data_IF_213333389704
#
_entry.id   IF_213333389704
#
_cell.length_a   1.000
_cell.length_b   1.000
_cell.length_c   1.000
_cell.angle_alpha   90.00
_cell.angle_beta   90.00
_cell.angle_gamma   90.00
#
_symmetry.space_group_name_H-M   'P 1'
#
loop_
_entity.id
_entity.type
_entity.pdbx_description
1 polymer ?
#
# COMPACT_ATOMS: atom_id res chain seq x y z
N UNK A 1 41.52 -43.01 61.64
CA UNK A 1 40.33 -42.76 61.76
C UNK A 1 39.53 -41.86 62.13
N UNK A 2 38.01 -42.54 61.81
CA UNK A 2 37.24 -41.78 61.25
C UNK A 2 36.05 -40.68 62.31
N UNK A 3 35.48 -39.27 62.40
CA UNK A 3 34.99 -38.83 62.90
C UNK A 3 33.36 -38.59 62.42
N UNK A 4 32.21 -38.68 63.08
CA UNK A 4 31.12 -38.82 62.63
C UNK A 4 30.41 -37.15 62.52
N UNK A 5 29.69 -36.43 61.96
CA UNK A 5 28.70 -35.05 62.05
C UNK A 5 27.28 -35.63 61.88
N UNK A 6 26.67 -35.53 62.96
CA UNK A 6 25.05 -35.18 62.95
C UNK A 6 24.27 -34.57 61.79
N UNK A 7 23.13 -35.24 61.11
CA UNK A 7 22.34 -34.40 60.65
C UNK A 7 20.84 -33.47 60.90
N UNK A 8 20.80 -32.07 60.83
CA UNK A 8 19.13 -31.79 60.08
C UNK A 8 17.97 -31.74 61.34
N UNK A 9 17.09 -31.02 61.64
CA UNK A 9 16.25 -29.79 60.24
C UNK A 9 15.76 -28.74 61.10
N UNK A 10 15.75 -27.79 60.43
CA UNK A 10 14.14 -27.04 60.62
C UNK A 10 14.15 -26.24 61.30
N UNK A 11 14.60 -25.02 60.76
CA UNK A 11 13.74 -23.05 61.26
C UNK A 11 13.55 -22.39 60.08
N UNK A 12 11.94 -21.70 59.77
CA UNK A 12 12.30 -20.83 58.57
C UNK A 12 12.69 -19.46 58.99
N UNK A 13 13.48 -19.13 58.07
CA UNK A 13 13.61 -17.44 58.06
C UNK A 13 12.78 -16.37 57.30
N UNK A 14 11.61 -15.44 57.36
CA UNK A 14 11.33 -14.58 56.65
C UNK A 14 11.78 -13.94 56.64
N UNK A 15 12.45 -13.40 55.16
CA UNK A 15 13.37 -12.01 55.14
C UNK A 15 12.66 -11.28 54.33
N UNK A 16 11.97 -10.17 54.22
CA UNK A 16 11.67 -9.09 52.97
C UNK A 16 12.44 -9.21 52.19
N UNK A 17 12.18 -8.78 51.05
CA UNK A 17 12.81 -8.55 50.10
C UNK A 17 11.66 -7.47 49.92
N UNK A 18 11.99 -6.10 50.02
CA UNK A 18 11.73 -4.73 48.83
C UNK A 18 12.31 -4.64 47.64
N UNK A 19 11.29 -5.30 46.78
CA UNK A 19 11.49 -5.27 45.44
C UNK A 19 11.39 -3.79 45.23
N UNK A 20 12.37 -3.37 44.59
CA UNK A 20 12.81 -1.94 44.26
C UNK A 20 12.52 -1.85 42.58
N UNK A 21 11.25 -2.22 42.53
CA UNK A 21 10.27 -1.90 40.93
C UNK A 21 11.29 -0.40 40.69
N UNK A 22 12.10 -0.70 39.66
CA UNK A 22 13.25 0.86 38.83
C UNK A 22 11.68 0.58 37.63
N UNK A 23 11.06 1.65 37.81
CA UNK A 23 10.21 2.29 36.26
C UNK A 23 11.03 2.31 35.57
N UNK A 24 11.96 1.76 34.77
CA UNK A 24 12.46 1.76 34.25
C UNK A 24 11.32 1.72 32.75
N UNK A 25 11.13 3.62 32.51
CA UNK A 25 10.55 3.78 31.44
C UNK A 25 11.00 3.60 29.91
N UNK A 26 10.46 2.35 29.78
CA UNK A 26 10.78 2.16 28.33
C UNK A 26 9.97 3.14 27.18
N UNK A 27 11.42 4.16 26.81
CA UNK A 27 11.04 5.23 26.13
C UNK A 27 10.89 4.77 25.11
N UNK A 28 9.57 4.31 24.58
CA UNK A 28 8.62 3.72 23.38
C UNK A 28 9.39 4.33 22.30
N UNK A 29 9.82 3.63 21.76
CA UNK A 29 11.45 3.98 20.46
C UNK A 29 10.75 4.37 19.56
N UNK A 30 10.74 5.95 19.02
CA UNK A 30 9.88 6.51 18.22
C UNK A 30 10.05 5.68 16.47
N UNK A 31 8.85 5.65 16.26
CA UNK A 31 8.32 5.08 15.02
C UNK A 31 9.39 5.82 13.83
N UNK A 32 9.56 5.31 12.73
CA UNK A 32 10.37 5.82 11.45
C UNK A 32 9.22 6.58 11.15
N UNK A 33 9.75 8.10 10.93
CA UNK A 33 8.89 9.28 10.23
C UNK A 33 10.06 9.85 9.06
N UNK A 34 9.63 9.80 7.80
CA UNK A 34 9.77 10.79 6.47
C UNK A 34 8.58 11.50 6.51
N UNK A 35 9.66 12.70 5.92
CA UNK A 35 8.91 13.82 4.63
C UNK A 35 8.05 13.51 3.89
N UNK A 36 6.82 14.40 3.75
CA UNK A 36 5.40 13.83 2.60
C UNK A 36 5.07 15.51 2.10
N UNK A 37 5.52 15.57 1.07
CA UNK A 37 5.37 16.88 0.23
C UNK A 37 4.00 16.56 -0.28
N UNK A 38 3.10 17.41 -0.20
CA UNK A 38 1.65 17.73 -0.69
C UNK A 38 1.94 18.99 -1.45
N UNK A 39 1.20 19.10 -2.77
CA UNK A 39 1.16 19.99 -3.86
C UNK A 39 -0.21 20.12 -4.62
N UNK A 40 -0.70 21.52 -4.69
CA UNK A 40 -1.33 21.27 -5.51
C UNK A 40 -1.19 21.24 -7.40
N UNK A 41 -2.24 20.26 -7.68
CA UNK A 41 -1.96 19.69 -8.85
C UNK A 41 -3.65 19.82 -9.85
N UNK A 42 -4.28 20.73 -10.42
CA UNK A 42 -5.58 20.88 -10.55
C UNK A 42 -5.79 20.05 -12.05
N UNK A 43 -5.45 19.77 -12.58
CA UNK A 43 -5.18 19.00 -14.13
C UNK A 43 -3.97 18.49 -14.53
N UNK A 44 -5.02 17.11 -15.24
CA UNK A 44 -3.86 16.16 -15.58
C UNK A 44 -3.20 16.96 -17.04
N UNK A 45 -2.22 17.51 -16.44
CA UNK A 45 -1.41 18.42 -17.85
C UNK A 45 -0.10 17.75 -17.55
N UNK A 46 0.65 16.95 -18.67
CA UNK A 46 1.69 16.30 -18.11
C UNK A 46 3.24 17.34 -17.69
N UNK A 47 2.75 18.96 -18.71
CA UNK A 47 3.71 19.60 -18.03
C UNK A 47 3.88 20.00 -16.45
N UNK A 48 2.43 20.44 -16.11
CA UNK A 48 2.22 20.92 -14.94
C UNK A 48 2.26 19.90 -14.03
N UNK A 49 1.78 18.43 -14.04
CA UNK A 49 1.96 17.10 -13.16
C UNK A 49 3.56 16.88 -12.87
N UNK A 50 4.89 16.69 -14.32
CA UNK A 50 5.97 17.06 -14.22
C UNK A 50 6.79 17.49 -13.38
N UNK A 51 6.34 18.81 -13.72
CA UNK A 51 6.73 20.11 -12.41
C UNK A 51 6.27 19.84 -11.51
N UNK A 52 5.11 19.89 -10.89
CA UNK A 52 4.91 19.85 -9.72
C UNK A 52 5.55 18.38 -9.34
N UNK A 53 5.77 17.01 -9.77
CA UNK A 53 5.90 15.68 -8.88
C UNK A 53 7.89 16.09 -8.78
N UNK A 54 8.25 17.09 -9.72
CA UNK A 54 9.98 17.30 -9.79
C UNK A 54 9.89 18.21 -8.48
N UNK A 55 9.33 19.16 -7.93
CA UNK A 55 9.69 19.91 -7.22
C UNK A 55 9.46 19.22 -5.91
N UNK A 56 8.24 18.55 -5.88
CA UNK A 56 7.98 17.22 -4.85
C UNK A 56 8.68 16.80 -4.42
N UNK A 57 9.53 16.15 -5.50
CA UNK A 57 10.73 15.03 -5.36
C UNK A 57 11.87 15.92 -4.30
N UNK A 58 12.35 17.21 -4.84
CA UNK A 58 13.46 17.98 -4.55
C UNK A 58 13.06 18.55 -2.95
N UNK A 59 11.52 18.59 -2.60
CA UNK A 59 11.56 19.07 -1.30
C UNK A 59 11.57 17.71 -0.16
N UNK A 60 10.78 16.47 -0.60
CA UNK A 60 11.29 15.04 0.05
C UNK A 60 12.90 14.66 -0.13
N UNK A 61 13.18 15.16 -1.15
CA UNK A 61 14.76 14.67 -1.01
C UNK A 61 14.92 13.04 -1.69
N UNK A 62 16.12 12.99 -1.84
CA UNK A 62 17.07 12.02 -2.40
C UNK A 62 16.26 10.94 -3.48
N UNK A 63 15.65 11.30 -4.41
CA UNK A 63 14.84 10.87 -5.49
C UNK A 63 15.74 10.44 -6.54
N UNK A 64 16.63 11.31 -6.99
CA UNK A 64 17.88 11.28 -8.25
C UNK A 64 18.91 9.72 -8.00
N UNK A 65 19.54 9.98 -6.61
CA UNK A 65 20.14 8.94 -6.49
C UNK A 65 19.54 7.77 -5.67
N UNK A 66 17.98 7.84 -5.67
CA UNK A 66 17.27 6.44 -4.96
C UNK A 66 17.25 5.32 -6.37
N UNK A 67 16.58 6.53 -7.78
CA UNK A 67 17.01 5.61 -9.03
C UNK A 67 17.72 5.57 -9.79
N UNK A 68 19.08 6.61 -9.69
CA UNK A 68 20.09 6.40 -10.98
C UNK A 68 20.44 4.75 -10.72
N UNK A 69 20.78 4.51 -12.13
CA UNK A 69 21.43 3.04 -12.28
C UNK A 69 20.54 1.77 -11.64
N UNK A 70 19.14 2.11 -11.64
CA UNK A 70 18.60 0.73 -11.14
C UNK A 70 17.18 0.71 -11.73
N UNK A 71 16.62 -0.66 -11.39
CA UNK A 71 15.48 -1.00 -12.10
C UNK A 71 14.27 -0.44 -10.96
N UNK A 72 13.56 0.81 -11.49
CA UNK A 72 12.43 0.96 -11.12
C UNK A 72 10.93 0.10 -11.54
N UNK A 73 10.22 -0.76 -10.33
CA UNK A 73 9.08 -1.11 -10.11
C UNK A 73 7.94 -0.15 -10.10
N UNK A 74 7.44 0.11 -11.01
CA UNK A 74 5.85 1.27 -10.54
C UNK A 74 4.62 0.73 -10.55
N UNK A 75 4.19 0.30 -9.13
CA UNK A 75 2.91 -0.43 -9.17
C UNK A 75 1.73 0.69 -9.26
N UNK A 76 0.90 0.74 -10.60
CA UNK A 76 -0.04 1.81 -10.38
C UNK A 76 -1.69 0.66 -9.57
N UNK A 77 -2.58 1.82 -9.69
CA UNK A 77 -3.84 1.03 -9.51
C UNK A 77 -4.85 0.88 -10.81
N UNK A 78 -4.85 0.09 -10.99
CA UNK A 78 -5.76 -0.33 -12.43
C UNK A 78 -7.18 -1.36 -11.94
N UNK A 79 -8.06 -1.41 -11.53
CA UNK A 79 -8.66 -2.59 -10.62
C UNK A 79 -10.24 -2.89 -10.96
N UNK A 80 -10.69 -3.88 -10.81
CA UNK A 80 -12.11 -4.04 -10.71
C UNK A 80 -12.69 -4.61 -11.68
N UNK A 81 -11.93 -5.33 -13.15
CA UNK A 81 -11.79 -5.69 -14.14
C UNK A 81 -12.70 -4.91 -15.16
N UNK A 82 -13.32 -3.92 -14.43
CA UNK A 82 -14.29 -2.69 -15.26
C UNK A 82 -13.86 -1.57 -15.69
N UNK A 83 -13.45 -1.01 -16.88
CA UNK A 83 -13.23 0.24 -17.42
C UNK A 83 -14.57 1.06 -17.20
N UNK A 84 -15.53 1.03 -16.53
CA UNK A 84 -16.57 1.73 -16.20
C UNK A 84 -16.90 3.19 -15.68
N UNK A 85 -17.23 4.11 -16.21
CA UNK A 85 -17.12 5.80 -16.10
C UNK A 85 -18.05 5.35 -14.66
N UNK A 86 -17.83 6.66 -13.77
CA UNK A 86 -18.53 7.52 -13.07
C UNK A 86 -18.83 8.57 -13.71
N UNK A 87 -20.14 8.38 -13.31
CA UNK A 87 -21.18 9.76 -14.48
C UNK A 87 -20.88 9.57 -15.85
N UNK A 88 -20.00 10.57 -16.43
CA UNK A 88 -19.05 11.14 -17.53
C UNK A 88 -18.04 10.86 -17.28
N UNK A 89 -17.33 10.79 -16.35
CA UNK A 89 -16.08 10.53 -15.95
C UNK A 89 -15.08 9.07 -16.53
N UNK A 90 -14.04 9.13 -17.07
CA UNK A 90 -13.33 7.39 -17.31
C UNK A 90 -13.21 6.87 -16.03
N UNK A 91 -12.84 5.45 -16.23
CA UNK A 91 -11.87 5.06 -15.01
C UNK A 91 -10.47 5.74 -14.86
N UNK A 92 -10.04 5.97 -15.87
CA UNK A 92 -8.77 6.50 -15.17
C UNK A 92 -8.78 8.16 -14.70
N UNK A 93 -9.65 8.95 -14.88
CA UNK A 93 -10.52 9.94 -13.97
C UNK A 93 -10.58 9.51 -12.42
N UNK A 94 -11.17 9.01 -12.46
CA UNK A 94 -12.00 8.42 -10.87
C UNK A 94 -11.07 7.52 -10.24
N UNK A 95 -11.06 6.19 -10.47
CA UNK A 95 -10.72 4.57 -10.14
C UNK A 95 -9.48 4.44 -10.28
N UNK A 96 -8.86 4.53 -11.79
CA UNK A 96 -7.58 3.84 -11.94
C UNK A 96 -6.41 5.28 -11.44
N UNK A 97 -5.42 4.68 -11.52
CA UNK A 97 -4.30 5.95 -11.26
C UNK A 97 -4.60 6.42 -12.90
N UNK A 98 -4.28 7.96 -12.86
CA UNK A 98 -4.28 8.68 -14.25
C UNK A 98 -2.76 8.27 -15.24
N UNK A 99 -2.59 7.93 -16.17
CA UNK A 99 -1.63 7.88 -17.01
C UNK A 99 -0.51 8.87 -17.08
N UNK A 100 -0.90 10.19 -17.60
CA UNK A 100 -0.40 11.54 -16.92
C UNK A 100 0.92 11.78 -16.21
N UNK A 101 0.03 11.14 -14.86
CA UNK A 101 0.92 11.00 -13.39
C UNK A 101 2.33 9.98 -13.49
N UNK A 102 1.84 8.56 -13.86
CA UNK A 102 2.92 7.41 -14.24
C UNK A 102 3.67 7.93 -15.40
N UNK A 103 3.05 8.52 -16.30
CA UNK A 103 4.22 8.67 -17.22
C UNK A 103 5.27 10.38 -16.82
N UNK A 104 4.71 11.26 -16.41
CA UNK A 104 5.11 12.32 -15.36
C UNK A 104 6.60 11.69 -15.00
N UNK A 105 6.23 10.44 -13.73
CA UNK A 105 6.82 10.03 -12.95
C UNK A 105 7.92 9.58 -13.25
N UNK A 106 7.32 8.57 -14.19
CA UNK A 106 8.63 7.52 -15.18
C UNK A 106 9.48 8.58 -15.86
N UNK A 107 9.32 9.46 -16.81
CA UNK A 107 9.88 10.67 -17.17
C UNK A 107 11.01 11.22 -16.21
N UNK A 108 10.52 11.63 -15.16
CA UNK A 108 11.21 11.81 -14.47
C UNK A 108 12.55 11.16 -13.97
N UNK A 109 12.21 9.78 -13.66
CA UNK A 109 13.02 8.72 -13.04
C UNK A 109 13.94 8.10 -13.99
N UNK A 110 13.28 8.63 -15.44
CA UNK A 110 14.79 8.36 -16.73
C UNK A 110 15.78 9.08 -16.95
N UNK A 111 14.91 10.70 -16.34
CA UNK A 111 16.14 11.82 -16.27
C UNK A 111 16.86 11.64 -15.45
N UNK A 112 16.47 11.09 -14.30
CA UNK A 112 17.18 10.82 -12.56
C UNK A 112 18.42 9.45 -13.45
N UNK A 113 18.06 8.74 -14.77
CA UNK A 113 19.45 7.07 -14.57
C UNK A 113 18.68 6.39 -14.48
N UNK A 114 17.45 6.43 -13.95
CA UNK A 114 16.93 5.10 -14.27
C UNK A 114 16.84 4.14 -15.48
N UNK A 115 17.56 2.79 -15.07
CA UNK A 115 18.54 2.20 -16.16
C UNK A 115 17.36 1.69 -16.88
N UNK A 116 15.99 0.87 -16.25
CA UNK A 116 14.86 -0.02 -16.25
C UNK A 116 13.47 0.78 -15.60
N UNK A 117 12.50 0.78 -15.90
CA UNK A 117 11.33 1.33 -15.54
C UNK A 117 9.97 0.41 -16.28
N UNK A 118 9.44 -0.35 -15.53
CA UNK A 118 8.61 -1.28 -15.20
C UNK A 118 7.20 -1.21 -14.61
N UNK A 119 6.21 -0.83 -15.38
CA UNK A 119 4.62 -0.44 -14.85
C UNK A 119 3.79 -1.71 -14.90
N UNK A 120 3.79 -1.93 -13.61
CA UNK A 120 2.84 -3.35 -13.35
C UNK A 120 1.79 -2.69 -13.20
N UNK A 121 0.61 -3.65 -13.28
CA UNK A 121 -0.52 -4.15 -12.17
C UNK A 121 -0.62 -5.22 -12.63
N UNK A 122 -1.27 -6.54 -11.59
CA UNK A 122 -2.41 -7.51 -11.71
C UNK A 122 -3.50 -6.94 -12.61
N UNK A 123 -3.51 -7.25 -14.22
CA UNK A 123 -4.46 -6.66 -14.82
C UNK A 123 -5.67 -7.69 -14.84
N UNK A 124 -6.81 -7.19 -14.88
CA UNK A 124 -7.87 -7.95 -15.32
C UNK A 124 -8.22 -8.81 -17.05
N UNK A 125 -7.08 -9.06 -17.59
CA UNK A 125 -7.09 -9.24 -18.90
C UNK A 125 -6.47 -10.32 -19.54
N UNK A 126 -6.33 -10.78 -20.40
CA UNK A 126 -6.11 -12.13 -20.41
C UNK A 126 -4.40 -12.13 -21.13
N UNK A 127 -4.32 -10.48 -21.97
CA UNK A 127 -3.84 -9.87 -22.60
C UNK A 127 -2.36 -9.41 -21.73
N UNK A 128 -1.07 -9.87 -22.69
CA UNK A 128 -0.05 -9.47 -21.85
C UNK A 128 0.15 -7.60 -21.45
N UNK A 129 1.62 -7.53 -21.07
CA UNK A 129 1.38 -5.76 -20.36
C UNK A 129 0.93 -5.01 -20.69
N UNK A 130 1.46 -4.93 -22.42
CA UNK A 130 1.29 -3.85 -23.08
C UNK A 130 0.06 -3.96 -23.58
N UNK A 131 -0.56 -4.58 -24.06
CA UNK A 131 -2.19 -4.56 -24.45
C UNK A 131 -2.97 -4.42 -23.42
N UNK A 132 -2.94 -5.02 -22.27
CA UNK A 132 -3.60 -4.76 -21.17
C UNK A 132 -3.67 -3.34 -20.50
N UNK A 133 -2.45 -2.98 -20.43
CA UNK A 133 -2.39 -1.53 -20.39
C UNK A 133 -3.02 -1.06 -20.97
N UNK A 134 -3.02 -0.53 -22.81
CA UNK A 134 -3.58 -0.06 -24.06
C UNK A 134 -4.85 0.10 -23.82
N UNK A 135 -5.66 -1.16 -23.16
CA UNK A 135 -7.04 -1.31 -22.86
C UNK A 135 -7.38 -0.74 -22.18
N UNK A 136 -6.52 -0.78 -20.81
CA UNK A 136 -6.90 0.08 -19.79
C UNK A 136 -7.01 1.64 -19.59
N UNK A 137 -6.93 2.57 -20.84
CA UNK A 137 -6.53 3.56 -20.82
C UNK A 137 -4.93 4.48 -21.04
N UNK A 138 -4.15 3.63 -21.41
CA UNK A 138 -2.79 3.99 -21.09
C UNK A 138 -2.32 4.55 -22.38
N UNK A 139 -1.61 5.57 -23.20
CA UNK A 139 -1.56 5.02 -24.36
C UNK A 139 0.24 4.87 -24.44
N UNK A 140 0.22 3.47 -24.43
CA UNK A 140 1.50 2.85 -24.82
C UNK A 140 2.49 3.66 -25.53
N UNK A 141 2.26 3.87 -26.55
CA UNK A 141 3.26 4.60 -27.71
C UNK A 141 3.31 5.86 -27.50
N UNK A 142 2.82 6.62 -26.45
CA UNK A 142 2.80 7.60 -25.81
C UNK A 142 4.47 8.00 -24.66
N UNK A 143 3.85 6.72 -24.07
CA UNK A 143 4.58 6.26 -22.92
C UNK A 143 6.80 5.65 -23.60
N UNK A 144 6.37 5.13 -24.17
CA UNK A 144 7.39 3.95 -24.81
C UNK A 144 8.43 5.54 -25.92
N UNK A 145 7.76 6.49 -26.51
CA UNK A 145 8.61 7.31 -27.05
C UNK A 145 9.13 8.61 -26.25
N UNK A 146 8.32 8.54 -24.90
CA UNK A 146 8.68 9.42 -23.82
C UNK A 146 10.22 8.81 -23.15
N UNK A 147 9.48 7.84 -22.78
CA UNK A 147 10.04 6.67 -22.24
C UNK A 147 11.09 5.58 -22.64
N UNK A 148 12.37 5.73 -23.41
CA UNK A 148 12.65 4.21 -23.82
C UNK A 148 12.84 3.21 -23.12
N UNK A 149 13.27 3.30 -22.52
CA UNK A 149 13.64 2.40 -21.32
C UNK A 149 12.21 1.56 -20.34
N UNK A 150 11.26 1.76 -20.48
CA UNK A 150 10.06 1.56 -20.35
C UNK A 150 9.55 0.21 -20.63
N UNK A 151 8.85 -0.67 -19.47
CA UNK A 151 8.20 -2.15 -19.94
C UNK A 151 7.12 -1.94 -19.12
N UNK A 152 6.29 -2.97 -19.69
CA UNK A 152 4.90 -3.31 -18.86
C UNK A 152 4.54 -4.85 -18.66
N UNK A 153 4.14 -5.47 -17.32
CA UNK A 153 4.14 -6.56 -17.23
C UNK A 153 2.73 -6.98 -16.11
N UNK A 154 1.66 -7.45 -16.91
CA UNK A 154 0.81 -7.85 -16.06
C UNK A 154 0.92 -8.80 -15.47
N UNK A 155 1.10 -8.74 -14.33
CA UNK A 155 1.21 -8.97 -12.59
C UNK A 155 0.37 -10.48 -12.12
N UNK A 156 -0.74 -10.58 -13.13
CA UNK A 156 -2.22 -10.86 -12.74
C UNK A 156 -1.80 -13.10 -12.48
N UNK A 157 -0.50 -12.87 -13.47
CA UNK A 157 0.33 -14.13 -13.47
C UNK A 157 1.69 -14.55 -12.99
N UNK A 158 2.37 -15.42 -14.08
CA UNK A 158 3.93 -15.40 -13.92
C UNK A 158 4.57 -14.24 -14.85
N UNK A 159 3.50 -14.02 -15.92
CA UNK A 159 4.54 -13.03 -16.81
C UNK A 159 5.54 -13.48 -17.51
N UNK A 160 6.15 -12.45 -17.83
CA UNK A 160 7.17 -12.86 -18.47
C UNK A 160 8.43 -13.66 -18.30
N UNK A 161 8.32 -14.23 -16.88
CA UNK A 161 8.81 -15.48 -16.44
C UNK A 161 8.36 -16.70 -16.52
N UNK A 162 9.29 -17.93 -16.23
CA UNK A 162 8.36 -19.13 -15.54
C UNK A 162 8.05 -19.65 -14.85
N UNK A 163 8.33 -19.10 -13.89
CA UNK A 163 7.87 -18.99 -12.11
C UNK A 163 7.46 -17.64 -11.18
N UNK A 164 6.90 -17.79 -10.53
CA UNK A 164 6.80 -16.96 -8.99
C UNK A 164 7.78 -16.97 -8.31
N UNK A 165 7.77 -16.22 -7.56
CA UNK A 165 9.39 -15.69 -6.58
C UNK A 165 8.81 -15.53 -5.20
N UNK A 166 9.07 -16.44 -4.14
CA UNK A 166 9.00 -15.87 -2.78
C UNK A 166 9.65 -15.00 -2.50
N UNK A 167 8.18 -14.19 -1.55
CA UNK A 167 9.14 -12.74 -0.76
C UNK A 167 8.49 -13.17 1.30
N UNK A 168 9.39 -13.29 1.61
CA UNK A 168 9.14 -13.70 3.19
C UNK A 168 8.71 -12.26 3.69
N UNK A 169 7.87 -12.39 4.68
CA UNK A 169 7.10 -11.21 5.61
C UNK A 169 8.13 -11.06 6.83
N UNK A 170 9.27 -10.59 6.39
CA UNK A 170 10.18 -10.34 7.62
C UNK A 170 9.69 -9.73 9.06
N UNK A 171 10.63 -10.00 10.14
CA UNK A 171 9.99 -9.51 12.01
C UNK A 171 8.59 -10.70 12.26
N UNK A 172 8.22 -10.08 12.49
CA UNK A 172 6.79 -10.50 13.30
C UNK A 172 5.67 -10.30 12.16
N UNK A 173 5.23 -11.66 11.16
CA UNK A 173 4.12 -11.11 10.30
C UNK A 173 2.41 -11.17 11.07
N UNK A 174 1.56 -10.44 10.58
CA UNK A 174 0.31 -11.10 11.09
C UNK A 174 -0.75 -11.99 11.12
N UNK A 175 -0.80 -12.07 9.49
CA UNK A 175 -1.37 -13.21 8.84
C UNK A 175 -0.47 -14.09 8.07
N UNK A 176 0.60 -13.87 7.23
CA UNK A 176 1.02 -14.37 6.25
C UNK A 176 2.75 -14.67 6.86
N UNK A 177 3.77 -15.41 6.60
CA UNK A 177 4.84 -15.42 6.35
C UNK A 177 6.07 -15.42 5.24
N UNK A 178 4.73 -15.64 4.30
CA UNK A 178 5.41 -15.29 3.07
C UNK A 178 4.11 -15.57 1.61
N UNK A 179 4.20 -14.87 0.49
CA UNK A 179 3.95 -14.35 -0.37
C UNK A 179 4.68 -15.50 -1.34
N UNK A 180 3.54 -15.59 -2.43
CA UNK A 180 4.41 -15.84 -3.69
C UNK A 180 3.80 -14.83 -5.19
N UNK A 181 4.98 -14.23 -5.38
CA UNK A 181 3.91 -12.93 -5.99
C UNK A 181 5.10 -13.13 -7.69
N UNK A 182 4.51 -12.44 -8.74
CA UNK A 182 4.75 -12.32 -10.02
C UNK A 182 7.23 -12.08 -9.79
N UNK A 183 7.48 -12.39 -10.93
CA UNK A 183 9.20 -11.51 -10.14
C UNK A 183 9.48 -10.23 -10.48
N UNK A 184 8.37 -9.57 -11.01
CA UNK A 184 8.82 -7.99 -10.99
C UNK A 184 9.08 -7.95 -9.54
N UNK A 185 8.48 -8.03 -8.83
CA UNK A 185 8.21 -7.33 -7.19
C UNK A 185 9.48 -8.43 -6.89
N UNK A 186 10.43 -8.85 -6.93
CA UNK A 186 11.47 -9.24 -6.73
C UNK A 186 13.02 -8.82 -7.40
N UNK A 187 12.64 -8.49 -9.20
CA UNK A 187 13.54 -8.20 -9.86
C UNK A 187 13.63 -6.44 -9.61
N UNK A 188 13.21 -5.98 -9.07
CA UNK A 188 13.48 -4.63 -8.65
C UNK A 188 14.30 -3.89 -7.49
N UNK A 189 15.26 -3.30 -7.46
CA UNK A 189 15.91 -2.40 -6.84
C UNK A 189 15.10 -0.69 -5.83
N UNK A 190 13.81 -0.60 -6.59
CA UNK A 190 13.12 0.45 -6.14
C UNK A 190 11.94 0.22 -6.55
N UNK A 191 10.89 0.11 -5.60
CA UNK A 191 9.09 -0.09 -5.48
C UNK A 191 8.63 1.34 -5.41
N UNK A 192 7.76 1.65 -6.33
CA UNK A 192 7.32 2.86 -6.14
C UNK A 192 5.50 2.14 -6.62
N UNK A 193 4.92 2.84 -5.43
CA UNK A 193 3.94 2.81 -5.43
C UNK A 193 2.91 4.42 -6.23
N UNK A 194 1.89 4.14 -6.90
CA UNK A 194 1.13 4.99 -7.25
C UNK A 194 -0.34 4.92 -7.27
N UNK A 195 -0.67 5.20 -6.17
CA UNK A 195 -2.21 4.77 -6.26
C UNK A 195 -3.24 5.95 -6.69
N UNK A 196 -4.58 5.53 -7.03
CA UNK A 196 -5.65 6.94 -6.95
C UNK A 196 -6.34 6.99 -5.35
N UNK A 197 -6.03 8.23 -5.19
CA UNK A 197 -6.75 8.31 -3.16
C UNK A 197 -7.75 8.34 -3.59
N UNK A 198 -8.66 6.92 -2.81
CA UNK A 198 -9.93 6.53 -2.53
C UNK A 198 -10.51 6.11 -1.59
N UNK A 199 -11.75 5.80 -0.91
CA UNK A 199 -12.15 4.98 0.02
C UNK A 199 -12.15 3.73 -0.34
N UNK A 200 -12.37 2.88 0.49
CA UNK A 200 -12.29 1.09 0.40
C UNK A 200 -13.57 0.69 1.52
N UNK A 201 -14.43 -0.43 0.97
CA UNK A 201 -15.65 -0.76 2.19
C UNK A 201 -14.67 -1.67 3.45
N UNK A 202 -14.12 -2.08 3.04
CA UNK A 202 -13.44 -2.96 4.04
C UNK A 202 -12.20 -2.33 5.35
N UNK A 203 -11.61 -1.64 4.09
CA UNK A 203 -9.51 -1.30 4.66
C UNK A 203 -10.20 0.24 4.93
N UNK A 204 -11.74 0.98 4.73
CA UNK A 204 -11.60 2.53 5.09
C UNK A 204 -11.38 3.35 3.76
N UNK A 205 -9.82 3.27 3.31
CA UNK A 205 -9.55 4.08 2.73
C UNK A 205 -8.40 3.00 1.53
N UNK A 206 -7.90 3.34 0.21
CA UNK A 206 -7.13 3.10 -0.88
C UNK A 206 -6.17 4.12 -1.01
N UNK A 207 -4.80 3.47 -0.75
CA UNK A 207 -4.00 4.61 -0.59
C UNK A 207 -2.55 3.78 -1.37
N UNK A 208 -1.27 4.01 -0.95
CA UNK A 208 -0.09 3.35 -1.25
C UNK A 208 -0.15 2.38 -0.62
N UNK A 209 0.06 1.96 0.31
CA UNK A 209 -0.28 0.53 1.01
C UNK A 209 -1.22 -0.48 0.55
N UNK A 210 -2.31 0.11 0.42
CA UNK A 210 -3.64 -0.56 0.19
C UNK A 210 -3.35 -0.99 -1.45
N UNK A 211 -2.79 -0.37 -1.88
CA UNK A 211 -2.72 -0.37 -3.56
C UNK A 211 -1.72 -1.77 -4.04
N UNK A 212 -0.48 -1.72 -2.48
CA UNK A 212 0.41 -3.15 -2.89
C UNK A 212 -0.66 -4.49 -2.60
N UNK A 213 -1.99 -4.65 -1.99
CA UNK A 213 -2.84 -5.88 -2.08
C UNK A 213 -2.82 -6.53 -3.68
N UNK A 214 -3.18 -5.68 -4.88
CA UNK A 214 -3.05 -6.01 -5.91
C UNK A 214 -1.73 -6.96 -6.52
N UNK A 215 -0.45 -6.64 -5.85
CA UNK A 215 0.64 -7.01 -6.75
C UNK A 215 0.50 -8.87 -5.97
N UNK A 216 -0.66 -9.50 -5.53
CA UNK A 216 -0.46 -10.49 -5.30
C UNK A 216 -1.22 -11.20 -6.67
N UNK A 217 -0.75 -12.13 -7.68
CA UNK A 217 -0.98 -12.74 -8.35
C UNK A 217 -2.63 -13.45 -8.74
N UNK A 218 -3.56 -12.87 -9.23
CA UNK A 218 -4.81 -13.48 -9.46
C UNK A 218 -4.99 -14.99 -9.65
N UNK A 219 -4.13 -15.57 -10.76
CA UNK A 219 -3.92 -16.68 -10.72
C UNK A 219 -3.54 -17.65 -9.50
N UNK A 220 -2.73 -17.37 -8.54
CA UNK A 220 -2.44 -18.09 -7.02
C UNK A 220 -3.85 -17.84 -5.78
N UNK A 221 -4.31 -16.08 -6.17
CA UNK A 221 -5.00 -15.58 -4.82
C UNK A 221 -6.34 -15.26 -5.18
N UNK A 222 -6.57 -15.66 -6.51
CA UNK A 222 -8.52 -15.90 -6.67
C UNK A 222 -8.78 -17.34 -6.58
N UNK A 223 -10.02 -16.97 -5.67
CA UNK A 223 -10.76 -18.78 -5.28
C UNK A 223 -11.99 -19.38 -6.39
N UNK A 224 -11.80 -18.84 -7.44
CA UNK A 224 -12.12 -19.36 -8.06
C UNK A 224 -11.73 -20.19 -9.05
N UNK A 225 -10.87 -20.08 -9.59
CA UNK A 225 -9.63 -20.58 -10.48
C UNK A 225 -8.43 -20.29 -9.76
N UNK A 226 -7.31 -21.45 -9.30
CA UNK A 226 -6.20 -20.74 -9.56
C UNK A 226 -4.87 -21.46 -10.40
N UNK A 227 -4.92 -20.59 -11.31
CA UNK A 227 -4.09 -21.06 -12.22
C UNK A 227 -3.64 -19.94 -12.99
N UNK A 228 -3.17 -20.10 -14.44
CA UNK A 228 -2.10 -18.76 -15.09
C UNK A 228 -3.25 -18.16 -15.94
N UNK A 229 -4.42 -18.37 -16.17
CA UNK A 229 -5.44 -17.47 -16.81
C UNK A 229 -6.62 -17.09 -15.82
N UNK A 230 -6.49 -17.46 -14.75
CA UNK A 230 -7.31 -16.70 -13.43
C UNK A 230 -7.87 -14.52 -13.76
N UNK A 231 -8.84 -14.48 -13.63
CA UNK A 231 -9.02 -13.10 -13.76
C UNK A 231 -9.73 -12.53 -12.72
N UNK A 232 -10.24 -13.90 -11.63
CA UNK A 232 -11.41 -13.52 -10.57
C UNK A 232 -10.58 -12.66 -9.72
N UNK A 233 -11.16 -12.30 -8.49
CA UNK A 233 -11.00 -10.99 -7.71
C UNK A 233 -10.53 -12.11 -6.80
N UNK A 234 -9.45 -11.26 -5.40
CA UNK A 234 -8.54 -12.30 -4.46
C UNK A 234 -10.04 -11.92 -3.45
N UNK A 235 -11.01 -11.66 -3.55
CA UNK A 235 -11.57 -11.72 -2.06
C UNK A 235 -12.13 -13.20 -1.43
N UNK A 236 -12.41 -14.64 -1.97
CA UNK A 236 -12.12 -15.74 -1.21
C UNK A 236 -11.17 -15.78 -0.84
N UNK A 237 -9.76 -16.01 -1.22
CA UNK A 237 -8.57 -16.49 -0.41
C UNK A 237 -8.00 -14.92 0.20
N UNK A 238 -8.27 -14.06 0.19
CA UNK A 238 -7.94 -13.35 0.87
C UNK A 238 -8.95 -12.16 2.00
N UNK A 239 -10.08 -12.29 1.47
CA UNK A 239 -10.92 -12.00 2.43
C UNK A 239 -11.26 -13.09 3.49
N UNK A 240 -12.02 -14.15 2.74
CA UNK A 240 -11.93 -15.34 3.31
C UNK A 240 -11.24 -16.44 4.12
N UNK A 241 -10.23 -16.34 3.15
CA UNK A 241 -8.68 -17.56 3.72
C UNK A 241 -9.83 -19.21 3.24
N UNK A 242 -10.25 -18.94 1.95
CA UNK A 242 -10.66 -20.11 1.30
C UNK A 242 -10.51 -20.16 -0.13
N UNK A 243 -10.07 -20.95 -0.75
CA UNK A 243 -9.26 -21.86 -0.43
C UNK A 243 -7.86 -21.49 0.29
N UNK A 244 -7.04 -22.36 0.81
CA UNK A 244 -5.88 -22.30 1.22
C UNK A 244 -4.67 -21.15 0.02
N UNK A 245 -4.32 -19.77 0.59
CA UNK A 245 -3.33 -18.89 -0.19
C UNK A 245 -2.12 -19.63 -0.74
N UNK A 246 -1.84 -19.77 -1.81
CA UNK A 246 -0.58 -20.01 -2.42
C UNK A 246 0.44 -19.16 -0.94
N UNK A 247 0.10 -18.38 -0.14
CA UNK A 247 0.70 -17.36 0.70
C UNK A 247 1.49 -18.55 1.92
N UNK A 248 2.52 -18.34 2.75
CA UNK A 248 2.58 -19.05 4.02
C UNK A 248 1.49 -18.56 5.25
N UNK A 249 -0.22 -18.64 5.08
CA UNK A 249 -0.81 -18.78 5.64
C UNK A 249 -0.18 -19.16 7.35
N UNK A 250 -0.28 -18.18 8.56
CA UNK A 250 0.06 -18.40 10.17
C UNK A 250 -1.45 -19.26 10.42
N UNK A 251 -1.32 -20.42 11.07
CA UNK A 251 -2.52 -21.16 11.69
C UNK A 251 -2.15 -21.43 13.33
N UNK A 252 -3.38 -21.20 13.84
CA UNK A 252 -4.75 -21.17 13.77
C UNK A 252 -4.68 -19.52 13.18
N UNK A 253 -5.53 -19.18 11.99
CA UNK A 253 -6.37 -17.51 12.06
C UNK A 253 -7.01 -17.80 13.15
N UNK A 254 -6.60 -16.13 13.80
CA UNK A 254 -7.48 -16.12 14.60
C UNK A 254 -8.74 -15.76 14.60
N UNK A 255 -9.37 -15.04 13.42
CA UNK A 255 -10.68 -14.91 12.52
C UNK A 255 -10.30 -14.88 10.76
N UNK A 256 -11.47 -14.91 10.58
CA UNK A 256 -11.59 -15.28 9.16
C UNK A 256 -12.44 -13.94 8.55
N UNK A 257 -12.78 -13.14 9.49
CA UNK A 257 -14.10 -11.77 9.12
C UNK A 257 -12.86 -11.32 7.74
N UNK A 258 -13.48 -10.47 6.84
CA UNK A 258 -12.53 -9.24 6.09
C UNK A 258 -12.11 -8.42 6.76
N UNK A 259 -12.70 -8.04 7.63
CA UNK A 259 -12.58 -6.76 8.41
C UNK A 259 -11.04 -7.11 8.93
N UNK A 260 -10.96 -8.16 9.70
CA UNK A 260 -9.69 -8.89 10.15
C UNK A 260 -8.65 -9.11 9.11
N UNK A 261 -9.01 -10.00 8.31
CA UNK A 261 -7.95 -10.23 7.50
C UNK A 261 -7.21 -9.38 6.35
N UNK A 262 -7.99 -8.03 5.88
CA UNK A 262 -7.38 -7.40 4.72
C UNK A 262 -6.85 -6.25 5.32
N UNK A 263 -6.69 -5.59 6.78
CA UNK A 263 -5.79 -4.73 7.04
C UNK A 263 -4.12 -5.31 7.68
N UNK A 264 -4.30 -6.66 7.41
CA UNK A 264 -3.31 -7.52 8.06
C UNK A 264 -2.87 -8.35 7.31
N UNK A 265 -3.55 -8.35 5.97
CA UNK A 265 -2.91 -8.88 4.79
C UNK A 265 -1.88 -7.52 3.63
N UNK A 266 -2.23 -6.34 4.23
CA UNK A 266 -1.84 -5.64 3.35
C UNK A 266 -0.83 -5.09 4.30
N UNK A 267 -0.24 -5.09 5.58
CA UNK A 267 0.77 -5.15 6.71
C UNK A 267 1.82 -5.83 5.90
N UNK A 268 1.33 -7.15 6.04
CA UNK A 268 2.35 -8.28 5.85
C UNK A 268 2.67 -8.21 4.35
N UNK A 269 1.51 -7.24 3.37
CA UNK A 269 2.36 -7.71 1.92
C UNK A 269 3.51 -6.55 1.63
N UNK A 270 3.26 -5.18 2.89
CA UNK A 270 4.19 -3.95 2.51
C UNK A 270 5.17 -4.44 3.04
N UNK A 271 5.29 -5.76 4.27
CA UNK A 271 6.23 -6.05 4.60
C UNK A 271 6.92 -6.82 3.57
N UNK A 272 6.56 -7.85 3.27
CA UNK A 272 7.61 -8.60 1.91
C UNK A 272 7.47 -7.96 1.10
N UNK A 273 7.13 -7.14 0.25
CA UNK A 273 7.36 -5.64 -0.81
C UNK A 273 7.41 -4.27 0.06
N UNK A 274 8.44 -3.95 0.67
CA UNK A 274 8.76 -2.76 0.77
C UNK A 274 8.73 -1.67 -0.05
N UNK A 275 7.82 -0.35 -0.15
CA UNK A 275 7.56 0.76 -0.95
C UNK A 275 8.79 1.74 -0.26
N UNK A 276 9.71 2.10 -1.39
CA UNK A 276 10.74 2.84 -1.14
C UNK A 276 9.85 4.13 -2.10
N UNK A 277 8.94 4.56 -1.84
CA UNK A 277 8.24 6.02 -3.29
C UNK A 277 7.34 5.62 -3.39
N UNK A 278 6.17 6.28 -2.38
CA UNK A 278 4.66 6.62 -2.79
C UNK A 278 4.34 7.81 -3.16
N UNK A 279 3.29 7.83 -4.29
CA UNK A 279 3.06 9.02 -5.27
C UNK A 279 1.46 8.78 -5.13
N UNK A 280 0.63 9.61 -4.65
CA UNK A 280 -0.63 9.42 -4.35
C UNK A 280 -1.69 10.64 -5.82
N UNK A 281 -2.05 10.08 -6.34
CA UNK A 281 -2.76 10.78 -7.15
C UNK A 281 -4.03 11.09 -6.61
N UNK A 282 -4.18 12.42 -6.31
CA UNK A 282 -5.94 12.58 -5.91
C UNK A 282 -5.98 14.34 -6.34
N UNK A 283 -5.72 14.22 -8.07
CA UNK A 283 -5.92 15.18 -8.90
C UNK A 283 -7.54 15.42 -8.92
N UNK A 284 -7.96 13.88 -9.21
CA UNK A 284 -9.77 13.68 -9.95
C UNK A 284 -9.90 12.07 -9.18
N UNK A 285 -10.73 12.12 -8.27
CA UNK A 285 -11.15 10.64 -8.00
C UNK A 285 -12.35 10.72 -7.32
N UNK A 286 -13.15 9.14 -6.43
CA UNK A 286 -14.11 8.96 -6.28
C UNK A 286 -14.29 9.27 -4.30
N UNK A 287 -15.29 9.41 -4.03
CA UNK A 287 -15.40 9.23 -2.50
C UNK A 287 -16.40 7.86 -2.62
N UNK A 288 -16.74 7.39 -1.54
CA UNK A 288 -17.61 6.13 -0.61
C UNK A 288 -17.35 5.14 -1.39
N UNK A 289 -16.11 4.57 -1.99
CA UNK A 289 -15.62 3.34 -2.18
C UNK A 289 -14.59 3.16 -2.97
N UNK A 290 -14.31 1.83 -3.52
CA UNK A 290 -12.67 1.76 -4.27
C UNK A 290 -13.31 1.28 -5.89
N UNK A 291 -14.47 1.53 -5.98
CA UNK A 291 -14.89 1.35 -7.50
C UNK A 291 -16.27 1.45 -7.93
N UNK A 292 -16.95 1.39 -8.59
CA UNK A 292 -18.23 1.65 -9.45
C UNK A 292 -18.60 0.64 -8.73
N UNK A 293 -18.32 -0.76 -8.36
CA UNK A 293 -19.41 -1.54 -8.27
C UNK A 293 -20.13 -1.13 -6.59
N UNK A 294 -19.50 -0.40 -5.69
CA UNK A 294 -20.11 0.33 -4.68
C UNK A 294 -21.59 0.79 -4.74
N UNK A 295 -21.89 0.76 -6.03
CA UNK A 295 -23.44 0.91 -6.16
C UNK A 295 -23.83 2.82 -6.31
N UNK A 296 -24.74 3.09 -5.51
CA UNK A 296 -24.94 4.41 -5.91
C UNK A 296 -24.32 5.58 -4.61
N UNK A 297 -23.90 5.07 -4.18
CA UNK A 297 -22.94 5.60 -3.00
C UNK A 297 -21.97 6.36 -3.95
N UNK A 298 -21.00 5.85 -4.06
CA UNK A 298 -19.71 6.46 -5.02
C UNK A 298 -20.45 7.74 -5.69
N UNK A 299 -19.77 8.70 -5.37
CA UNK A 299 -19.41 10.03 -5.44
C UNK A 299 -17.96 10.57 -6.73
N UNK A 300 -17.72 11.57 -7.26
CA UNK A 300 -16.67 12.18 -7.66
C UNK A 300 -16.24 13.59 -6.80
N UNK A 301 -15.28 13.41 -6.46
CA UNK A 301 -14.69 14.29 -5.96
C UNK A 301 -13.02 15.02 -6.87
N UNK A 302 -12.61 15.85 -6.67
CA UNK A 302 -11.56 16.58 -7.32
C UNK A 302 -10.65 17.36 -6.15
N UNK A 303 -9.65 16.83 -5.26
CA UNK A 303 -8.95 17.55 -4.18
C UNK A 303 -7.66 18.33 -5.26
N UNK A 304 -7.84 18.01 -5.97
CA UNK A 304 -6.48 18.80 -7.47
C UNK A 304 -5.25 18.90 -6.45
N UNK A 305 -4.43 17.70 -6.16
CA UNK A 305 -3.51 17.24 -5.20
C UNK A 305 -2.66 16.25 -5.55
N UNK A 306 -1.34 15.97 -5.67
CA UNK A 306 -0.58 15.14 -5.71
C UNK A 306 0.42 15.49 -3.92
N UNK A 307 0.73 13.95 -3.51
CA UNK A 307 1.37 13.30 -2.51
C UNK A 307 2.13 12.58 -2.42
N UNK A 308 3.29 13.02 -2.60
CA UNK A 308 4.75 12.29 -1.93
C UNK A 308 5.43 11.92 -1.05
N UNK A 309 5.74 10.73 -0.57
CA UNK A 309 6.55 10.32 0.43
C UNK A 309 7.48 9.03 0.20
N UNK A 310 8.52 9.23 1.10
CA UNK A 310 9.61 7.88 1.12
C UNK A 310 9.05 6.72 1.95
N UNK A 311 8.63 7.00 3.06
CA UNK A 311 8.03 6.12 3.71
C UNK A 311 6.52 5.86 3.48
N UNK A 312 5.40 4.60 3.39
CA UNK A 312 4.27 4.76 2.66
C UNK A 312 2.83 4.88 3.92
N UNK A 313 3.70 4.54 5.21
CA UNK A 313 2.81 5.09 6.42
C UNK A 313 2.52 6.19 6.88
N UNK A 314 3.50 7.20 6.22
CA UNK A 314 3.66 8.49 6.97
C UNK A 314 2.96 9.34 5.86
N UNK A 315 3.04 8.80 4.39
CA UNK A 315 2.63 9.16 3.28
C UNK A 315 0.93 8.90 2.87
N UNK A 316 0.33 7.80 3.72
CA UNK A 316 -0.74 7.05 3.60
C UNK A 316 -1.72 8.18 4.77
N UNK A 317 -1.18 8.13 5.99
CA UNK A 317 -1.06 9.13 7.13
C UNK A 317 -1.53 10.30 7.03
N UNK A 318 -0.84 11.43 5.77
CA UNK A 318 -1.11 12.46 5.08
C UNK A 318 -2.17 12.35 4.53
N UNK A 319 -2.47 11.34 3.61
CA UNK A 319 -3.48 11.27 2.74
C UNK A 319 -4.72 11.05 3.50
N UNK A 320 -4.87 10.48 4.49
CA UNK A 320 -6.18 10.23 4.89
C UNK A 320 -6.47 11.60 5.99
N UNK A 321 -5.69 12.33 6.75
CA UNK A 321 -5.98 13.47 7.11
C UNK A 321 -6.09 14.34 6.38
N UNK A 322 -5.86 14.59 5.25
CA UNK A 322 -6.01 15.10 3.79
C UNK A 322 -7.92 15.00 3.57
N UNK A 323 -7.91 13.62 3.14
CA UNK A 323 -9.74 13.18 2.84
C UNK A 323 -10.02 13.78 4.17
N UNK A 324 -9.95 14.52 5.45
CA UNK A 324 -10.53 14.78 6.27
C UNK A 324 -10.96 13.62 7.60
N UNK A 325 -9.98 12.67 7.38
CA UNK A 325 -10.32 10.96 8.09
C UNK A 325 -9.34 11.69 9.69
N UNK A 326 -9.26 10.37 10.58
CA UNK A 326 -8.44 10.41 11.73
C UNK A 326 -7.83 9.38 11.78
N UNK A 327 -5.76 9.26 11.20
CA UNK A 327 -5.31 8.40 10.58
C UNK A 327 -4.65 7.28 12.03
N UNK A 328 -5.22 8.09 13.37
CA UNK A 328 -5.38 7.02 14.35
C UNK A 328 -6.90 6.39 14.90
N UNK A 329 -7.74 6.97 14.30
CA UNK A 329 -9.16 6.44 14.50
C UNK A 329 -8.68 4.66 14.54
N UNK A 330 -9.71 4.35 15.60
CA UNK A 330 -9.86 3.46 16.51
C UNK A 330 -10.54 2.45 15.32
N UNK A 331 -10.73 1.12 14.90
CA UNK A 331 -10.90 -0.47 14.57
C UNK A 331 -12.69 0.38 14.93
N UNK A 332 -13.68 -0.12 13.43
CA UNK A 332 -15.35 0.63 13.99
C UNK A 332 -15.80 1.92 13.72
N UNK A 333 -14.77 2.89 13.62
CA UNK A 333 -14.70 4.40 13.78
C UNK A 333 -14.35 4.72 12.35
N UNK A 334 -15.03 5.78 12.03
CA UNK A 334 -14.98 6.58 10.55
C UNK A 334 -13.54 6.93 10.55
N UNK A 335 -12.55 6.54 8.92
CA UNK A 335 -13.00 5.78 8.25
C UNK A 335 -13.21 4.09 7.90
N UNK A 336 -12.43 3.41 9.14
CA UNK A 336 -12.03 2.20 9.38
C UNK A 336 -13.65 1.00 9.83
N UNK A 337 -15.04 1.62 9.34
CA UNK A 337 -16.34 1.08 9.66
C UNK A 337 -16.04 -0.49 9.66
N UNK A 338 -15.61 -0.98 8.89
CA UNK A 338 -15.90 -2.73 8.36
C UNK A 338 -14.24 -3.41 8.57
N UNK A 339 -12.99 -3.00 9.20
CA UNK A 339 -12.11 -3.71 9.65
C UNK A 339 -11.07 -2.68 10.13
N UNK A 340 -10.11 -3.04 10.96
CA UNK A 340 -9.03 -2.62 11.89
C UNK A 340 -8.19 -1.37 11.22
N UNK A 341 -7.91 -0.71 11.25
CA UNK A 341 -6.94 0.71 11.13
C UNK A 341 -5.67 -0.08 10.26
N UNK A 342 -5.66 -0.10 9.25
CA UNK A 342 -4.16 -0.40 8.64
C UNK A 342 -3.16 0.26 8.63
N UNK A 343 -3.13 1.53 9.06
CA UNK A 343 -2.20 2.77 9.35
C UNK A 343 -1.83 2.47 11.02
N UNK A 344 -2.67 2.20 11.70
CA UNK A 344 -2.73 1.46 13.67
C UNK A 344 -1.62 -0.14 13.08
N UNK A 345 -1.99 -1.01 13.01
CA UNK A 345 -1.43 -1.98 12.30
C UNK A 345 -0.08 -1.73 11.99
N UNK A 346 0.12 -1.10 10.91
CA UNK A 346 1.72 -0.71 10.31
C UNK A 346 2.66 0.07 11.35
N UNK A 347 2.06 0.76 11.74
CA UNK A 347 2.84 1.63 13.12
C UNK A 347 3.15 0.95 14.58
N UNK A 348 1.92 -0.38 14.70
CA UNK A 348 2.38 -1.15 16.03
C UNK A 348 3.80 -2.39 15.33
N UNK A 349 3.84 -2.66 14.07
CA UNK A 349 4.95 -3.19 13.19
C UNK A 349 5.90 -2.43 12.97
N UNK A 350 6.41 -0.90 13.24
CA UNK A 350 7.41 -0.54 13.18
C UNK A 350 7.74 0.49 11.68
N UNK A 351 6.84 0.02 10.81
CA UNK A 351 6.54 0.06 9.40
C UNK A 351 6.27 1.79 9.18
N UNK A 352 6.20 2.75 10.28
CA UNK A 352 6.43 4.30 9.87
C UNK A 352 5.42 4.66 10.76
N UNK A 353 5.38 6.11 11.52
CA UNK A 353 4.22 6.74 12.21
C UNK A 353 3.10 7.20 11.43
N UNK A 354 2.15 6.78 12.13
CA UNK A 354 0.41 7.03 11.69
C UNK A 354 -0.13 8.25 12.30
N UNK A 355 1.27 9.13 13.35
CA UNK A 355 0.87 10.18 14.09
C UNK A 355 1.07 11.02 13.14
N UNK A 356 0.47 12.24 13.24
CA UNK A 356 0.31 13.41 12.10
C UNK A 356 1.78 14.40 12.67
N UNK A 357 1.84 14.38 14.13
CA UNK A 357 2.63 15.55 14.83
C UNK A 357 4.34 14.87 14.56
N UNK A 358 4.07 13.74 14.15
CA UNK A 358 5.05 12.93 13.90
C UNK A 358 6.00 13.65 12.37
N UNK A 359 5.42 13.77 11.48
CA UNK A 359 5.65 13.91 9.93
C UNK A 359 5.55 15.07 9.64
N UNK A 360 6.93 15.13 8.89
CA UNK A 360 7.40 16.70 8.43
C UNK A 360 6.25 16.61 7.35
N UNK A 361 5.23 17.98 6.96
CA UNK A 361 4.47 17.86 5.85
C UNK A 361 5.38 19.40 5.05
N UNK A 362 5.70 18.72 4.21
CA UNK A 362 6.71 19.82 3.01
C UNK A 362 5.65 20.51 1.92
N UNK A 363 5.59 21.68 1.46
CA UNK A 363 4.24 22.50 0.51
C UNK A 363 3.15 23.06 1.10
N UNK A 364 2.03 22.15 0.82
CA UNK A 364 0.86 22.99 1.54
C UNK A 364 0.56 21.65 2.89
N UNK A 365 0.62 22.22 3.58
CA UNK A 365 0.05 21.58 5.22
C UNK A 365 -1.55 21.31 5.01
N UNK A 366 -1.74 20.21 5.77
CA UNK A 366 -2.85 19.24 5.20
C UNK A 366 -4.17 19.71 5.76
N UNK A 367 -4.40 21.37 6.66
CA UNK A 367 -5.66 22.24 6.81
C UNK A 367 -5.62 22.35 5.28
N UNK A 368 -4.32 23.26 4.61
CA UNK A 368 -4.97 24.14 3.21
C UNK A 368 -5.52 22.73 2.01
N UNK A 369 -5.20 21.72 2.35
CA UNK A 369 -5.13 20.51 1.38
C UNK A 369 -6.38 19.80 1.73
N UNK A 370 -6.81 19.77 2.67
CA UNK A 370 -8.12 18.88 3.46
C UNK A 370 -9.29 19.25 2.20
N UNK A 371 -9.71 18.04 2.04
CA UNK A 371 -11.03 17.73 1.02
C UNK A 371 -11.97 16.98 1.44
N UNK A 372 -13.55 16.69 2.25
CA UNK A 372 -13.86 15.87 2.58
C UNK A 372 -14.12 14.79 1.86
N UNK A 373 -13.61 13.42 1.98
CA UNK A 373 -14.65 12.27 1.56
C UNK A 373 -15.69 12.07 2.33
N UNK A 374 -16.39 11.69 2.04
CA UNK A 374 -17.64 10.29 2.09
C UNK A 374 -17.10 9.15 2.53
N UNK A 375 -16.81 8.13 3.59
CA UNK A 375 -16.42 7.22 3.60
C UNK A 375 -17.18 5.94 2.96
N UNK A 376 -16.73 4.72 2.92
CA UNK A 376 -17.67 3.52 2.73
C UNK A 376 -18.82 3.72 3.98
N UNK A 377 -19.88 3.26 3.29
CA UNK A 377 -21.08 2.44 4.12
C UNK A 377 -21.05 1.74 5.46
N UNK A 378 -21.13 1.82 6.96
CA UNK A 378 -20.76 0.67 7.74
C UNK A 378 -21.63 -0.59 7.72
N UNK A 379 -21.11 -1.55 7.23
CA UNK A 379 -21.98 -3.19 7.17
C UNK A 379 -22.64 -2.93 8.49
N UNK A 380 -24.85 -3.54 7.75
CA UNK A 380 -25.64 -3.55 9.00
C UNK A 380 -26.12 -2.27 9.71
N UNK A 381 -25.87 -0.80 9.14
CA UNK A 381 -26.23 0.36 9.42
C UNK A 381 -27.29 0.91 8.13
#
# INVERSE_FOLDING_TARGET
MTAPVSRRTFIGRVAAVTAACSAASVRAQALPAAPVAVARCRRYDFDLVKSTLATMFDMIGGIPSLVKGKTVTIKVNVTGGSSAPIYTLSAVETVYTHPVVVLAAASLFHKFGANRIVICESLYDLDDGRTGFQKSGYDVGTFESTVPTIEWENTRNCGTAAKYRQRNVEGQPYLYNYFMLNHRYSDTDVMVSIPKMKNHQIAGITLAMKNLFGITPSSLYSGVSQDEDSLSNRAQVLHQGAPSPAGGEILPVPSHQPGFRIPRAVVDIVRARPIDLSIIDAVVSMHGGEGVWQGTRVGLVAPGLLIAGRNCVCTDAVGAAIMGYDPEAPEGKRPFYNGANTLALAAARGLGSNRLQDIPVLGLSVAKARYAFLPSFKEGS
#
